data_IF_449010291134
#
_entry.id   IF_449010291134
#
_cell.length_a   1.000
_cell.length_b   1.000
_cell.length_c   1.000
_cell.angle_alpha   90.00
_cell.angle_beta   90.00
_cell.angle_gamma   90.00
#
_symmetry.space_group_name_H-M   'P 1'
#
loop_
_entity.id
_entity.type
_entity.pdbx_description
1 polymer ?
#
# COMPACT_ATOMS: atom_id res chain seq x y z
N UNK A 1 8.31 20.99 5.25
CA UNK A 1 9.03 20.17 6.14
C UNK A 1 8.66 19.00 6.29
N UNK A 2 7.57 18.53 6.19
CA UNK A 2 7.27 17.70 6.85
C UNK A 2 7.40 16.37 5.91
N UNK A 3 7.29 16.48 4.96
CA UNK A 3 6.78 15.59 3.59
C UNK A 3 8.85 15.04 3.27
N UNK A 4 9.48 15.91 3.56
CA UNK A 4 10.70 14.97 3.64
C UNK A 4 11.12 13.35 4.14
N UNK A 5 9.76 12.87 4.55
CA UNK A 5 9.61 11.59 5.33
C UNK A 5 9.12 10.54 4.19
N UNK A 6 8.60 11.13 3.28
CA UNK A 6 8.54 10.38 1.83
C UNK A 6 9.60 9.97 1.09
N UNK A 7 9.48 8.32 1.40
CA UNK A 7 10.58 7.87 0.10
C UNK A 7 10.82 8.05 -0.94
N UNK A 8 12.16 8.12 -1.64
CA UNK A 8 12.09 8.19 -3.14
C UNK A 8 11.42 7.48 -3.91
N UNK A 9 11.28 6.47 -3.44
CA UNK A 9 10.81 5.25 -4.84
C UNK A 9 9.27 5.25 -4.80
N UNK A 10 8.20 5.96 -4.12
CA UNK A 10 7.43 6.69 -4.12
C UNK A 10 7.37 8.45 -4.95
N UNK A 11 7.19 8.22 -6.08
CA UNK A 11 7.23 9.26 -7.16
C UNK A 11 6.75 8.92 -7.89
N UNK A 12 5.41 10.14 -8.45
CA UNK A 12 4.79 9.90 -9.85
C UNK A 12 3.69 9.18 -9.43
N UNK A 13 2.70 8.48 -9.99
CA UNK A 13 1.26 7.78 -9.39
C UNK A 13 1.53 6.22 -9.85
N UNK A 14 1.27 5.74 -8.70
CA UNK A 14 1.31 3.84 -8.39
C UNK A 14 1.05 3.55 -9.92
N UNK A 15 1.76 2.17 -9.77
CA UNK A 15 1.24 1.35 -10.45
C UNK A 15 0.26 0.76 -10.88
N UNK A 16 0.03 0.48 -9.43
CA UNK A 16 -1.44 -0.33 -9.12
C UNK A 16 -1.87 0.42 -7.51
N UNK A 17 -3.45 0.55 -7.76
CA UNK A 17 -4.14 0.69 -6.59
C UNK A 17 -4.99 -0.81 -6.14
N UNK A 18 -4.68 -0.50 -4.94
CA UNK A 18 -5.92 -1.68 -4.64
C UNK A 18 -7.16 -0.95 -3.33
N UNK A 19 -8.19 -1.31 -3.29
CA UNK A 19 -8.73 -0.84 -2.37
C UNK A 19 -9.59 -1.92 -1.21
N UNK A 20 -8.60 -1.76 -0.47
CA UNK A 20 -8.58 -2.94 0.92
C UNK A 20 -10.11 -3.21 1.38
N UNK A 21 -10.41 -1.99 1.97
CA UNK A 21 -11.85 -1.61 2.31
C UNK A 21 -12.61 -2.70 1.15
N UNK A 22 -12.87 -2.09 0.41
CA UNK A 22 -14.20 -2.90 -0.51
C UNK A 22 -13.54 -4.50 -0.99
N UNK A 23 -12.52 -4.61 -1.05
CA UNK A 23 -12.35 -6.31 -1.18
C UNK A 23 -12.75 -6.80 -0.13
N UNK A 24 -12.48 -6.13 0.94
CA UNK A 24 -13.05 -6.79 2.06
C UNK A 24 -14.37 -7.16 2.64
N UNK A 25 -14.99 -6.28 1.93
CA UNK A 25 -16.52 -5.46 2.10
C UNK A 25 -17.16 -7.30 1.04
N UNK A 26 -16.38 -7.47 -0.13
CA UNK A 26 -16.63 -8.63 -0.78
C UNK A 26 -16.19 -9.85 -0.66
N UNK A 27 -15.83 -10.00 0.37
CA UNK A 27 -14.86 -11.20 0.88
C UNK A 27 -13.48 -11.96 0.62
N UNK A 28 -13.06 -10.62 -0.17
CA UNK A 28 -11.54 -11.15 -0.56
C UNK A 28 -10.53 -10.56 -0.04
N UNK A 29 -9.12 -11.10 -0.15
CA UNK A 29 -7.90 -10.85 0.89
C UNK A 29 -7.16 -10.18 0.23
N UNK A 30 -6.99 -8.82 0.66
CA UNK A 30 -6.15 -7.91 -0.16
C UNK A 30 -5.05 -8.00 -0.18
N UNK A 31 -4.40 -8.98 1.10
CA UNK A 31 -2.87 -9.46 1.08
C UNK A 31 -2.80 -10.62 -0.09
N UNK A 32 -3.62 -11.20 -0.87
CA UNK A 32 -3.47 -12.36 -1.93
C UNK A 32 -3.06 -10.82 -2.86
N UNK A 33 -3.80 -10.35 -2.89
CA UNK A 33 -3.94 -9.15 -4.01
C UNK A 33 -2.80 -8.72 -4.53
N UNK A 34 -2.31 -8.18 -3.08
CA UNK A 34 -0.80 -7.32 -2.83
C UNK A 34 0.10 -8.34 -3.61
N UNK A 35 0.51 -9.73 -2.81
CA UNK A 35 1.34 -10.82 -3.15
C UNK A 35 1.31 -10.79 -4.94
N UNK A 36 -0.10 -11.21 -5.62
CA UNK A 36 -0.27 -11.30 -6.98
C UNK A 36 0.24 -10.13 -7.73
N UNK A 37 0.53 -9.03 -7.58
CA UNK A 37 0.89 -7.57 -7.90
C UNK A 37 2.40 -7.32 -8.04
N UNK A 38 3.00 -8.23 -6.50
CA UNK A 38 4.34 -7.94 -6.98
C UNK A 38 4.70 -8.90 -8.02
N UNK A 39 4.26 -9.83 -8.80
CA UNK A 39 4.77 -10.79 -9.48
C UNK A 39 4.39 -9.73 -11.33
N UNK A 40 3.86 -8.35 -10.71
CA UNK A 40 3.52 -7.87 -12.04
C UNK A 40 4.38 -6.30 -11.86
N UNK A 41 5.01 -6.19 -10.77
CA UNK A 41 5.33 -4.65 -10.61
C UNK A 41 6.79 -4.63 -11.47
N UNK A 42 6.55 -3.57 -12.12
CA UNK A 42 8.13 -3.35 -12.55
C UNK A 42 8.80 -2.35 -11.61
N UNK A 43 10.43 -2.02 -12.03
CA UNK A 43 11.28 -1.89 -10.87
C UNK A 43 11.54 -0.21 -10.63
N UNK A 44 10.16 0.62 -11.59
CA UNK A 44 9.92 2.29 -11.13
C UNK A 44 8.83 2.25 -10.62
N UNK A 45 7.86 1.29 -10.69
CA UNK A 45 6.31 1.30 -9.90
C UNK A 45 6.20 0.86 -8.66
N UNK A 46 5.21 1.00 -8.15
CA UNK A 46 4.85 0.81 -6.42
C UNK A 46 3.24 0.72 -6.83
N UNK A 47 2.71 0.15 -5.38
CA UNK A 47 1.64 -0.28 -4.89
C UNK A 47 0.91 0.43 -4.36
N UNK A 48 -0.03 1.17 -4.47
CA UNK A 48 -0.90 1.96 -3.10
C UNK A 48 -2.53 1.12 -2.37
N UNK A 49 -2.15 0.73 -1.25
CA UNK A 49 -3.20 0.23 -0.76
C UNK A 49 -3.84 1.08 0.04
N UNK A 50 -5.30 1.14 -0.33
CA UNK A 50 -6.04 2.39 0.67
C UNK A 50 -7.41 1.44 1.50
N UNK A 51 -6.90 2.02 2.89
CA UNK A 51 -8.14 0.95 4.04
C UNK A 51 -8.91 2.38 4.80
N UNK A 52 -9.48 1.52 5.60
CA UNK A 52 -10.01 2.47 6.55
C UNK A 52 -9.63 2.10 7.91
N UNK A 53 -8.23 1.13 8.48
CA UNK A 53 -8.11 0.94 8.75
C UNK A 53 -6.78 0.80 8.69
N UNK A 54 -5.46 0.23 10.06
CA UNK A 54 -4.29 0.34 9.43
C UNK A 54 -3.86 -1.06 9.14
N UNK A 55 -3.37 -1.25 8.27
CA UNK A 55 -3.17 -2.80 7.49
C UNK A 55 -2.38 -3.53 8.07
N UNK A 56 -2.46 -3.59 8.90
CA UNK A 56 -0.88 -4.80 10.07
C UNK A 56 -0.67 -5.96 9.12
N UNK A 57 -1.54 -6.62 9.12
CA UNK A 57 -0.75 -8.01 8.62
C UNK A 57 -0.42 -7.93 6.72
N UNK A 58 -0.50 -6.85 6.09
CA UNK A 58 0.00 -6.76 4.71
C UNK A 58 1.08 -6.07 5.27
N UNK A 59 1.35 -5.19 6.31
CA UNK A 59 2.50 -4.22 5.93
C UNK A 59 3.69 -5.91 6.95
N UNK A 60 3.10 -6.82 8.23
CA UNK A 60 3.88 -7.45 8.41
C UNK A 60 4.48 -8.60 7.46
N UNK A 61 3.25 -8.36 6.28
CA UNK A 61 3.77 -9.69 4.72
C UNK A 61 4.84 -8.68 4.79
N UNK A 62 5.30 -7.73 4.39
CA UNK A 62 6.00 -6.96 3.62
C UNK A 62 7.38 -6.72 4.42
N UNK A 63 7.27 -6.57 5.90
CA UNK A 63 8.61 -7.14 6.27
C UNK A 63 8.88 -8.28 6.19
N UNK A 64 8.35 -9.38 6.25
CA UNK A 64 8.51 -10.78 5.98
C UNK A 64 9.52 -10.85 4.90
N UNK A 65 9.08 -10.19 3.90
CA UNK A 65 9.48 -10.50 2.56
C UNK A 65 10.87 -9.41 2.05
N UNK A 66 11.06 -8.98 3.17
CA UNK A 66 12.14 -7.74 3.15
C UNK A 66 11.78 -6.69 1.81
N UNK A 67 10.63 -6.25 1.97
CA UNK A 67 9.88 -5.63 0.70
C UNK A 67 9.85 -4.00 1.61
N UNK A 68 10.11 -2.73 0.53
CA UNK A 68 9.64 -1.89 1.33
C UNK A 68 7.86 -1.14 0.78
N UNK A 69 7.94 -0.68 2.25
CA UNK A 69 6.69 -0.15 2.26
C UNK A 69 6.70 1.29 3.43
N UNK A 70 5.11 1.92 3.05
CA UNK A 70 5.32 3.43 3.64
C UNK A 70 3.73 3.37 4.13
N UNK A 71 3.07 3.91 5.18
CA UNK A 71 2.10 4.08 5.45
C UNK A 71 1.97 5.22 6.39
N UNK A 72 0.65 5.94 5.58
CA UNK A 72 0.32 7.41 6.18
C UNK A 72 -1.18 7.62 6.44
N UNK A 73 -1.35 8.46 6.86
CA UNK A 73 -2.97 8.85 6.83
C UNK A 73 -2.80 10.25 5.55
N UNK A 74 -4.46 9.72 4.99
CA UNK A 74 -4.63 10.79 3.64
C UNK A 74 -4.99 11.89 4.42
N UNK A 75 -3.76 13.04 3.80
CA UNK A 75 -4.37 14.42 4.28
C UNK A 75 -5.13 14.82 4.05
N UNK A 76 -6.25 14.63 3.23
CA UNK A 76 -7.76 14.88 2.81
C UNK A 76 -8.62 14.08 3.62
N UNK A 77 -8.42 12.72 4.15
CA UNK A 77 -9.63 11.90 4.55
C UNK A 77 -8.44 11.39 5.59
N UNK A 78 -8.36 11.78 7.28
CA UNK A 78 -7.91 11.24 8.13
C UNK A 78 -8.41 9.82 8.23
N UNK A 79 -9.77 9.83 8.27
CA UNK A 79 -9.87 7.94 8.21
C UNK A 79 -9.31 7.15 7.35
N UNK A 80 -9.22 7.41 6.60
CA UNK A 80 -8.52 6.57 5.38
C UNK A 80 -6.93 6.37 5.27
N UNK A 81 -6.36 5.27 5.44
CA UNK A 81 -4.66 4.96 5.52
C UNK A 81 -4.17 4.37 4.08
N UNK A 82 -3.27 4.86 3.67
CA UNK A 82 -2.62 4.89 2.48
C UNK A 82 -1.59 3.86 2.62
N UNK A 83 -1.07 2.89 2.21
CA UNK A 83 0.17 2.24 2.23
C UNK A 83 0.34 1.84 1.34
N UNK A 84 1.91 2.54 1.07
CA UNK A 84 2.57 1.84 -0.28
C UNK A 84 3.40 0.43 -0.30
N UNK A 85 3.62 0.05 -1.23
CA UNK A 85 4.28 -0.86 -1.26
C UNK A 85 5.09 -0.87 -2.56
N UNK A 86 6.45 -1.57 -2.31
CA UNK A 86 7.58 -1.62 -3.56
C UNK A 86 8.12 -3.61 -3.40
#
# INVERSE_FOLDING_TARGET
>A
VLSTDIPDWINGEPQFVVDGTKMLAEGDVPLNKINELYRQLEPDGYILLTTNFEPVPMIDAAKNQNRRWYHMLDPKNPSQHLTYFK
#
